data_IF_987481623493
#
_entry.id   IF_987481623493
#
_cell.length_a   1.000
_cell.length_b   1.000
_cell.length_c   1.000
_cell.angle_alpha   90.00
_cell.angle_beta   90.00
_cell.angle_gamma   90.00
#
_symmetry.space_group_name_H-M   'P 1'
#
loop_
_entity.id
_entity.type
_entity.pdbx_description
1 polymer ?
#
# COMPACT_ATOMS: atom_id res chain seq x y z
N UNK A 1 33.59 1.60 25.24
CA UNK A 1 34.14 2.12 24.20
C UNK A 1 32.63 1.71 23.15
N UNK A 2 31.70 0.31 23.66
CA UNK A 2 30.99 -0.67 23.04
C UNK A 2 29.57 0.55 22.60
N UNK A 3 28.90 1.19 24.12
CA UNK A 3 27.99 1.57 24.29
C UNK A 3 27.94 3.18 23.39
N UNK A 4 29.23 3.85 23.21
CA UNK A 4 29.00 5.10 21.93
C UNK A 4 28.88 4.43 20.69
N UNK A 5 29.47 3.52 20.38
CA UNK A 5 28.84 2.68 18.68
C UNK A 5 27.33 2.59 18.84
N UNK A 6 26.88 1.72 20.12
CA UNK A 6 25.48 1.55 19.89
C UNK A 6 24.11 2.96 19.80
N UNK A 7 24.90 3.82 20.64
CA UNK A 7 23.98 5.12 20.39
C UNK A 7 23.93 5.81 19.17
N UNK A 8 25.46 5.83 18.80
CA UNK A 8 25.24 6.67 17.24
C UNK A 8 24.48 6.01 16.05
N UNK A 9 24.79 4.16 16.06
CA UNK A 9 24.01 3.35 15.17
C UNK A 9 22.52 3.93 15.48
N UNK A 10 21.83 4.11 16.46
CA UNK A 10 20.44 4.13 17.19
C UNK A 10 20.44 5.40 16.52
N UNK A 11 20.84 6.90 16.77
CA UNK A 11 20.70 7.97 16.27
C UNK A 11 20.30 8.16 14.48
N UNK A 12 21.65 7.48 14.33
CA UNK A 12 21.81 6.99 12.32
C UNK A 12 20.35 6.28 11.94
N UNK A 13 20.20 5.14 12.59
CA UNK A 13 18.62 4.67 12.09
C UNK A 13 17.38 5.65 12.19
N UNK A 14 17.40 6.27 13.72
CA UNK A 14 16.47 7.32 13.60
C UNK A 14 16.30 7.97 12.90
N UNK A 15 17.84 8.86 12.50
CA UNK A 15 17.62 9.66 10.91
C UNK A 15 17.04 9.49 10.14
N UNK A 16 17.26 7.68 9.57
CA UNK A 16 17.25 7.03 8.93
C UNK A 16 15.61 6.97 8.65
N UNK A 17 15.27 6.96 9.94
CA UNK A 17 13.52 6.36 10.03
C UNK A 17 12.70 7.31 9.91
N UNK A 18 13.05 8.36 9.98
CA UNK A 18 12.70 10.31 10.01
C UNK A 18 12.64 10.40 8.52
N UNK A 19 13.58 10.48 8.12
CA UNK A 19 13.99 10.95 6.31
C UNK A 19 13.20 9.89 5.09
N UNK A 20 12.83 8.86 5.94
CA UNK A 20 11.79 7.87 5.32
C UNK A 20 10.04 8.35 5.19
N UNK A 21 9.62 8.54 4.18
CA UNK A 21 7.89 8.29 4.28
C UNK A 21 7.79 7.18 3.49
N UNK A 22 7.83 6.35 4.22
CA UNK A 22 7.43 5.14 4.15
C UNK A 22 6.28 5.04 3.11
N UNK A 23 5.43 5.75 2.31
CA UNK A 23 4.45 5.33 1.76
C UNK A 23 4.56 3.98 0.94
N UNK A 24 3.80 3.37 1.49
CA UNK A 24 3.60 1.47 0.82
C UNK A 24 2.47 1.58 0.08
N UNK A 25 2.75 2.21 -1.36
CA UNK A 25 1.01 1.59 -2.27
C UNK A 25 1.79 2.89 -3.55
N UNK A 26 1.05 3.00 -4.56
CA UNK A 26 1.15 3.77 -5.63
C UNK A 26 1.33 5.01 -5.33
N UNK A 27 2.43 5.97 -6.45
CA UNK A 27 2.44 7.61 -6.59
C UNK A 27 1.22 8.31 -6.85
N UNK A 28 0.06 7.48 -6.13
CA UNK A 28 -1.45 8.35 -6.32
C UNK A 28 -1.50 9.26 -4.82
N UNK A 29 -0.20 9.39 -3.99
CA UNK A 29 -0.46 10.01 -3.09
C UNK A 29 -0.69 11.77 -3.35
N UNK A 30 -2.18 12.50 -2.95
CA UNK A 30 -2.21 13.71 -3.70
C UNK A 30 -2.36 14.22 -2.52
N UNK A 31 -1.62 15.04 -1.79
CA UNK A 31 -1.41 16.06 -0.21
C UNK A 31 -3.11 16.77 -0.20
N UNK A 32 -3.80 17.14 0.51
CA UNK A 32 -5.00 18.02 0.47
C UNK A 32 -6.00 17.79 -0.07
N UNK A 33 -6.18 16.42 -0.16
CA UNK A 33 -8.10 16.06 -0.95
C UNK A 33 -8.78 15.57 0.00
N UNK A 34 -10.17 15.88 -0.74
CA UNK A 34 -11.50 15.36 -0.08
C UNK A 34 -11.52 15.81 1.12
N UNK A 35 -11.17 15.45 2.19
CA UNK A 35 -11.65 16.18 3.25
C UNK A 35 -11.80 17.01 3.98
N UNK A 36 -10.71 18.12 3.36
CA UNK A 36 -10.75 19.48 3.90
C UNK A 36 -11.20 20.56 2.58
N UNK A 37 -11.78 19.99 1.62
CA UNK A 37 -12.29 20.85 0.51
C UNK A 37 -14.04 21.48 1.09
N UNK A 38 -13.64 22.69 1.62
CA UNK A 38 -14.76 23.19 1.46
C UNK A 38 -15.85 23.17 0.11
N UNK A 39 -16.97 23.91 0.25
CA UNK A 39 -18.07 23.31 -0.68
C UNK A 39 -17.74 25.28 -1.42
N UNK A 40 -17.15 25.93 -0.51
CA UNK A 40 -17.47 27.59 -0.74
C UNK A 40 -15.51 28.00 -1.19
N UNK A 41 -14.98 27.02 -2.10
CA UNK A 41 -14.23 27.06 -2.20
C UNK A 41 -13.58 27.78 -3.29
N UNK A 42 -13.62 29.00 -3.13
CA UNK A 42 -13.51 29.75 -4.56
C UNK A 42 -12.54 29.68 -5.69
N UNK A 43 -11.80 28.89 -5.06
CA UNK A 43 -10.43 28.76 -6.08
C UNK A 43 -10.77 27.45 -7.23
N UNK A 44 -11.24 26.62 -6.61
CA UNK A 44 -11.54 25.53 -6.52
C UNK A 44 -10.38 24.08 -6.73
N UNK A 45 -9.44 24.68 -5.96
CA UNK A 45 -8.13 23.79 -6.03
C UNK A 45 -7.99 22.51 -5.42
N UNK A 46 -8.77 23.09 -3.96
CA UNK A 46 -9.19 21.85 -3.44
C UNK A 46 -9.56 20.48 -4.41
N UNK A 47 -10.81 21.37 -4.98
CA UNK A 47 -11.47 20.03 -5.61
C UNK A 47 -10.94 19.61 -6.75
N UNK A 48 -9.93 20.76 -7.74
CA UNK A 48 -9.13 19.96 -8.96
C UNK A 48 -8.06 18.84 -8.19
N UNK A 49 -7.61 19.25 -6.96
CA UNK A 49 -6.46 17.95 -6.43
C UNK A 49 -7.41 17.08 -6.11
N UNK A 50 -8.43 16.71 -5.60
CA UNK A 50 -9.24 15.42 -5.44
C UNK A 50 -9.67 15.33 -6.80
N UNK A 51 -10.46 15.46 -7.86
CA UNK A 51 -10.49 14.56 -9.27
C UNK A 51 -9.20 14.30 -9.54
N UNK A 52 -8.12 14.81 -9.67
CA UNK A 52 -6.79 14.17 -10.08
C UNK A 52 -6.77 13.09 -9.11
N UNK A 53 -6.36 12.78 -8.45
CA UNK A 53 -6.78 11.85 -7.26
C UNK A 53 -7.52 10.48 -8.00
N UNK A 54 -9.16 11.21 -8.10
CA UNK A 54 -9.52 9.68 -8.76
C UNK A 54 -9.81 9.93 -9.66
N UNK A 55 -8.82 10.57 -10.96
CA UNK A 55 -8.92 10.03 -12.20
C UNK A 55 -7.63 8.99 -12.11
N UNK A 56 -6.51 9.23 -11.33
CA UNK A 56 -5.29 8.70 -11.30
C UNK A 56 -5.84 6.93 -11.02
N UNK A 57 -6.67 7.09 -10.15
CA UNK A 57 -7.01 5.79 -9.37
C UNK A 57 -7.67 5.27 -10.54
N UNK A 58 -8.76 5.74 -10.56
CA UNK A 58 -9.70 5.25 -12.03
C UNK A 58 -8.47 4.12 -13.17
N UNK A 59 -8.13 4.82 -13.51
CA UNK A 59 -7.43 4.35 -14.58
C UNK A 59 -6.37 3.51 -13.77
N UNK A 60 -6.10 3.42 -12.87
CA UNK A 60 -4.82 2.42 -12.03
C UNK A 60 -6.19 0.92 -12.18
N UNK A 61 -7.17 1.31 -11.95
CA UNK A 61 -7.88 0.14 -11.72
C UNK A 61 -8.54 -0.51 -12.86
N UNK A 62 -8.84 0.58 -13.91
CA UNK A 62 -8.89 0.14 -14.75
C UNK A 62 -7.91 -0.79 -15.59
N UNK A 63 -6.82 -0.43 -15.46
CA UNK A 63 -5.08 -1.01 -16.25
C UNK A 63 -5.35 -2.37 -15.38
N UNK A 64 -5.61 -2.24 -14.25
CA UNK A 64 -5.48 -3.56 -13.37
C UNK A 64 -6.43 -4.73 -13.68
N UNK A 65 -7.40 -4.14 -13.91
CA UNK A 65 -9.28 -4.74 -14.47
C UNK A 65 -8.38 -5.41 -16.06
N UNK A 66 -7.98 -4.86 -16.65
CA UNK A 66 -7.63 -5.45 -17.74
C UNK A 66 -6.45 -6.52 -18.01
N UNK A 67 -5.57 -6.10 -16.95
CA UNK A 67 -4.15 -7.33 -17.00
C UNK A 67 -4.77 -8.57 -16.14
N UNK A 68 -5.82 -8.32 -15.40
CA UNK A 68 -6.17 -9.64 -14.44
C UNK A 68 -7.03 -10.52 -15.69
N UNK A 69 -7.72 -9.80 -16.75
CA UNK A 69 -8.92 -10.35 -17.26
C UNK A 69 -7.78 -11.08 -18.71
N UNK A 70 -6.84 -10.49 -19.16
CA UNK A 70 -5.72 -10.78 -19.65
C UNK A 70 -4.52 -12.39 -18.90
N UNK A 71 -4.30 -11.98 -18.06
CA UNK A 71 -3.95 -13.25 -17.18
C UNK A 71 -4.90 -14.81 -16.87
N UNK A 72 -5.88 -14.28 -17.07
CA UNK A 72 -6.47 -15.48 -16.38
C UNK A 72 -6.96 -15.95 -18.29
N UNK A 73 -6.84 -15.34 -19.33
CA UNK A 73 -6.96 -15.64 -20.58
C UNK A 73 -5.93 -16.43 -20.90
N UNK A 74 -4.51 -16.32 -20.95
CA UNK A 74 -3.26 -16.77 -20.90
C UNK A 74 -2.89 -17.90 -19.93
N UNK A 75 -3.52 -18.25 -19.44
CA UNK A 75 -3.64 -19.26 -18.17
C UNK A 75 -4.38 -20.26 -18.27
N UNK A 76 -5.39 -20.04 -18.88
CA UNK A 76 -6.35 -20.51 -19.83
C UNK A 76 -5.88 -21.19 -21.19
N UNK A 77 -5.26 -20.42 -22.00
CA UNK A 77 -4.55 -20.55 -23.00
C UNK A 77 -3.83 -21.75 -22.92
N UNK A 78 -2.51 -22.00 -21.90
CA UNK A 78 -1.79 -22.50 -21.27
C UNK A 78 -2.08 -24.13 -20.84
N UNK A 79 -3.23 -24.06 -20.17
CA UNK A 79 -3.31 -25.34 -18.95
C UNK A 79 -4.90 -25.74 -19.60
N UNK A 80 -5.36 -25.07 -20.52
CA UNK A 80 -6.84 -25.71 -20.96
C UNK A 80 -6.90 -26.71 -22.08
N UNK A 81 -7.17 -27.74 -22.60
CA UNK A 81 -6.85 -28.19 -23.76
C UNK A 81 -8.48 -29.13 -24.23
N UNK A 82 -9.43 -28.46 -25.51
CA UNK A 82 -8.84 -27.69 -26.08
C UNK A 82 -9.52 -26.48 -25.48
N UNK A 83 -7.99 -25.21 -25.83
CA UNK A 83 -9.27 -23.68 -25.47
C UNK A 83 -9.96 -23.19 -26.31
N UNK A 84 -11.12 -22.66 -25.90
CA UNK A 84 -11.93 -22.31 -26.30
C UNK A 84 -11.64 -20.74 -25.34
N UNK A 85 -11.71 -19.28 -26.55
CA UNK A 85 -11.78 -17.85 -26.25
C UNK A 85 -13.60 -17.88 -25.05
N UNK A 86 -13.49 -17.24 -24.24
CA UNK A 86 -14.52 -17.02 -23.47
C UNK A 86 -14.66 -15.67 -23.19
N UNK A 87 -14.66 -14.32 -23.72
CA UNK A 87 -14.49 -12.88 -23.18
C UNK A 87 -16.31 -12.51 -23.39
N UNK A 88 -17.00 -13.57 -24.08
CA UNK A 88 -18.51 -12.93 -24.25
C UNK A 88 -18.49 -13.50 -22.66
N UNK A 89 -18.75 -14.59 -22.28
CA UNK A 89 -18.96 -15.08 -21.02
C UNK A 89 -18.58 -14.36 -19.49
N UNK A 90 -17.19 -13.55 -19.96
CA UNK A 90 -16.25 -12.62 -18.72
C UNK A 90 -17.12 -11.37 -18.87
N UNK A 91 -17.39 -10.33 -19.86
CA UNK A 91 -18.87 -9.52 -20.32
C UNK A 91 -19.35 -9.91 -19.44
N UNK A 92 -20.56 -10.61 -19.24
CA UNK A 92 -21.87 -10.88 -19.12
C UNK A 92 -21.30 -10.90 -17.62
N UNK A 93 -20.82 -12.04 -16.83
CA UNK A 93 -20.49 -11.92 -15.54
C UNK A 93 -20.31 -10.79 -14.82
N UNK A 94 -19.16 -9.94 -15.64
CA UNK A 94 -18.47 -8.34 -15.05
C UNK A 94 -19.76 -7.60 -15.12
N UNK A 95 -20.43 -7.68 -16.04
CA UNK A 95 -21.37 -6.58 -15.83
C UNK A 95 -22.54 -6.78 -14.43
N UNK A 96 -23.26 -8.07 -14.71
CA UNK A 96 -23.85 -8.52 -14.08
C UNK A 96 -23.52 -8.45 -12.35
N UNK A 97 -22.39 -8.40 -12.54
CA UNK A 97 -21.66 -8.48 -10.51
C UNK A 97 -21.76 -7.30 -10.57
N UNK A 98 -21.09 -6.22 -11.33
CA UNK A 98 -21.07 -4.50 -11.39
C UNK A 98 -22.73 -4.14 -11.10
N UNK A 99 -23.73 -4.39 -11.54
CA UNK A 99 -24.64 -3.78 -11.50
C UNK A 99 -25.58 -4.23 -10.31
N UNK A 100 -25.18 -5.66 -9.97
CA UNK A 100 -25.82 -5.79 -8.76
C UNK A 100 -24.99 -5.30 -7.39
N UNK A 101 -23.54 -4.08 -7.51
CA UNK A 101 -23.35 -3.54 -6.74
C UNK A 101 -23.82 -2.09 -6.66
N UNK A 102 -24.92 -1.58 -7.96
CA UNK A 102 -25.17 -0.26 -7.91
C UNK A 102 -26.42 -0.14 -7.02
N UNK A 103 -26.36 0.99 -5.95
CA UNK A 103 -27.86 1.62 -5.41
C UNK A 103 -28.54 2.53 -5.68
N UNK A 104 -29.79 2.64 -5.52
CA UNK A 104 -30.29 2.91 -5.46
C UNK A 104 -30.21 4.86 -5.63
N UNK A 105 -30.27 5.22 -7.07
CA UNK A 105 -29.87 6.62 -7.28
C UNK A 105 -28.14 6.61 -7.44
N UNK A 106 -27.87 6.31 -7.65
CA UNK A 106 -26.08 6.02 -8.08
C UNK A 106 -25.83 7.05 -9.34
N UNK A 107 -25.07 7.87 -9.66
CA UNK A 107 -24.64 8.40 -10.97
C UNK A 107 -24.15 7.67 -11.62
N UNK A 108 -23.83 6.73 -11.55
CA UNK A 108 -23.61 5.64 -12.66
C UNK A 108 -24.81 4.81 -12.89
N UNK A 109 -25.05 4.66 -14.48
CA UNK A 109 -26.48 4.09 -14.78
C UNK A 109 -25.85 2.65 -15.32
N UNK A 110 -26.70 1.81 -15.67
CA UNK A 110 -26.60 0.41 -16.27
C UNK A 110 -25.78 0.41 -17.38
N UNK A 111 -26.33 1.28 -18.47
CA UNK A 111 -25.41 1.72 -19.73
C UNK A 111 -23.97 1.75 -19.52
N UNK A 112 -23.53 3.10 -18.59
CA UNK A 112 -22.13 3.20 -18.50
C UNK A 112 -21.21 2.06 -17.66
N UNK A 113 -22.04 1.05 -16.71
CA UNK A 113 -21.27 -0.38 -16.51
C UNK A 113 -21.00 -0.99 -17.60
N UNK A 114 -21.78 -1.04 -18.97
CA UNK A 114 -22.22 -2.08 -19.27
C UNK A 114 -21.01 -1.44 -20.26
N UNK A 115 -20.56 0.00 -20.82
CA UNK A 115 -20.08 0.34 -21.95
C UNK A 115 -18.76 0.30 -21.75
N UNK A 116 -18.35 0.55 -20.49
CA UNK A 116 -17.07 -0.12 -19.96
C UNK A 116 -16.60 -0.93 -19.40
N UNK A 117 -17.23 -1.96 -19.13
CA UNK A 117 -17.19 -3.74 -19.06
C UNK A 117 -16.98 -4.16 -20.03
N UNK A 118 -17.73 -3.98 -21.62
CA UNK A 118 -17.67 -4.09 -22.94
C UNK A 118 -16.23 -3.68 -22.99
N UNK A 119 -15.98 -2.15 -22.97
CA UNK A 119 -14.97 -1.68 -23.91
C UNK A 119 -13.36 -2.14 -23.17
N UNK A 120 -13.43 -2.76 -21.87
CA UNK A 120 -12.00 -2.35 -20.91
C UNK A 120 -11.91 -4.35 -22.01
N UNK A 121 -12.72 -5.51 -21.93
CA UNK A 121 -12.75 -6.64 -22.01
C UNK A 121 -12.59 -6.69 -23.31
N UNK A 122 -13.00 -6.10 -24.34
CA UNK A 122 -12.81 -5.97 -25.67
C UNK A 122 -10.83 -5.85 -25.67
N UNK A 123 -10.50 -4.71 -25.25
CA UNK A 123 -9.00 -4.33 -24.90
C UNK A 123 -8.41 -5.60 -24.45
N UNK A 124 -8.81 -5.64 -23.61
CA UNK A 124 -8.25 -7.47 -22.48
C UNK A 124 -8.15 -8.78 -23.96
N UNK A 125 -9.10 -8.61 -24.79
CA UNK A 125 -9.20 -9.85 -25.85
C UNK A 125 -8.65 -9.33 -27.14
N UNK A 126 -8.28 -8.32 -27.58
CA UNK A 126 -7.09 -8.03 -28.44
C UNK A 126 -5.84 -7.87 -27.51
N UNK A 127 -5.55 -7.91 -26.98
CA UNK A 127 -4.05 -7.58 -26.25
C UNK A 127 -3.94 -9.12 -25.41
N UNK A 128 -4.64 -9.87 -25.07
CA UNK A 128 -3.93 -11.11 -24.49
C UNK A 128 -3.63 -12.27 -26.06
N UNK A 129 -4.29 -12.17 -26.78
CA UNK A 129 -3.64 -12.59 -28.40
C UNK A 129 -2.36 -12.31 -28.67
N UNK A 130 -2.16 -10.93 -28.30
CA UNK A 130 -1.12 -9.91 -29.18
C UNK A 130 0.31 -9.71 -28.62
N UNK A 131 -0.19 -9.79 -27.17
CA UNK A 131 1.21 -9.67 -26.28
C UNK A 131 1.14 -11.18 -25.43
N UNK A 132 2.56 -11.62 -24.92
CA UNK A 132 2.03 -12.56 -23.87
C UNK A 132 2.65 -11.54 -22.45
N UNK A 133 1.84 -11.19 -21.51
CA UNK A 133 2.29 -10.90 -20.44
C UNK A 133 3.10 -12.33 -19.98
N UNK A 134 4.62 -12.02 -20.14
CA UNK A 134 5.76 -12.82 -19.34
C UNK A 134 6.06 -12.54 -17.59
N UNK A 135 5.30 -11.55 -17.19
CA UNK A 135 4.72 -11.17 -16.09
C UNK A 135 3.55 -10.74 -15.24
N UNK A 136 2.92 -10.76 -14.02
CA UNK A 136 2.03 -10.23 -13.43
C UNK A 136 2.73 -9.05 -12.94
N UNK A 137 1.97 -7.46 -13.37
CA UNK A 137 1.98 -6.06 -13.37
C UNK A 137 2.01 -6.17 -11.49
N UNK A 138 2.74 -5.70 -10.88
CA UNK A 138 2.34 -5.28 -9.51
C UNK A 138 1.77 -4.48 -9.16
N UNK A 139 0.30 -5.12 -8.55
CA UNK A 139 -0.72 -4.63 -8.73
C UNK A 139 -1.00 -3.92 -6.59
N UNK A 140 -0.79 -2.54 -6.60
CA UNK A 140 -0.56 -2.08 -5.21
C UNK A 140 -1.89 -1.28 -5.13
N UNK A 141 -2.34 -1.40 -3.85
CA UNK A 141 -3.51 -1.22 -3.41
C UNK A 141 -3.32 0.24 -3.32
N UNK A 142 -4.53 1.10 -4.04
CA UNK A 142 -4.27 3.00 -3.77
C UNK A 142 -4.30 3.26 -2.72
N UNK A 143 -3.20 4.00 -2.01
CA UNK A 143 -3.11 4.50 -0.89
C UNK A 143 -4.30 6.24 -0.68
N UNK A 144 -4.81 5.69 0.41
CA UNK A 144 -6.40 6.80 0.44
C UNK A 144 -5.31 7.88 0.27
N UNK A 145 -6.69 8.94 -0.37
CA UNK A 145 -6.23 10.40 -0.22
C UNK A 145 -5.12 10.98 0.92
N UNK A 146 -6.43 10.82 2.12
CA UNK A 146 -5.21 11.75 3.19
C UNK A 146 -4.84 10.34 4.24
N UNK A 147 -3.86 9.40 3.79
CA UNK A 147 -3.10 8.73 4.90
C UNK A 147 -2.60 9.68 5.67
N UNK A 148 -2.91 9.17 6.92
CA UNK A 148 -2.36 9.63 7.97
C UNK A 148 -0.63 8.72 8.44
N UNK A 149 0.44 8.82 7.28
CA UNK A 149 1.42 8.50 8.05
C UNK A 149 1.98 9.03 9.19
N UNK A 150 1.69 10.09 9.48
CA UNK A 150 2.51 10.74 10.83
C UNK A 150 2.08 10.35 12.33
N UNK A 151 0.99 9.54 12.48
CA UNK A 151 0.97 8.92 13.63
C UNK A 151 1.46 8.06 13.96
N UNK A 152 1.72 6.79 12.49
CA UNK A 152 2.08 5.31 13.26
C UNK A 152 3.67 5.61 12.90
N UNK A 153 4.44 6.27 12.51
CA UNK A 153 5.73 7.18 11.91
C UNK A 153 5.77 7.70 13.73
N UNK A 154 5.39 8.25 14.31
CA UNK A 154 5.66 9.11 15.44
C UNK A 154 5.70 8.06 16.61
N UNK A 155 4.77 7.03 16.41
CA UNK A 155 4.38 6.09 17.59
C UNK A 155 5.66 5.11 17.41
N UNK A 156 5.92 5.09 16.46
CA UNK A 156 6.99 4.29 15.47
C UNK A 156 8.55 4.61 16.53
N UNK A 157 8.51 5.75 15.78
CA UNK A 157 9.87 6.58 16.34
C UNK A 157 9.75 6.74 18.32
N UNK A 158 8.64 6.74 18.83
CA UNK A 158 8.45 6.96 20.31
C UNK A 158 8.91 5.65 20.86
N UNK A 159 8.31 4.33 20.04
CA UNK A 159 8.77 3.13 20.96
C UNK A 159 10.07 2.81 20.27
N UNK A 160 10.95 3.18 19.32
CA UNK A 160 12.16 3.02 19.32
C UNK A 160 13.29 3.74 20.25
N UNK A 161 12.74 4.69 20.51
CA UNK A 161 13.35 5.67 21.60
C UNK A 161 12.93 5.42 23.19
N UNK A 162 12.05 5.05 23.33
CA UNK A 162 11.73 4.36 25.18
C UNK A 162 12.13 2.90 25.21
N UNK A 163 12.70 2.17 24.20
CA UNK A 163 13.35 0.76 23.85
C UNK A 163 15.08 1.52 24.54
N UNK A 164 15.35 1.82 23.36
CA UNK A 164 17.05 2.42 23.41
C UNK A 164 16.80 3.30 25.18
N UNK A 165 16.18 3.97 26.14
CA UNK A 165 16.47 4.48 26.79
C UNK A 165 16.40 3.52 27.83
N UNK A 166 15.77 2.00 27.29
CA UNK A 166 15.53 1.38 28.52
C UNK A 166 16.85 0.23 28.76
N UNK A 167 17.54 0.48 27.32
CA UNK A 167 18.69 -0.85 27.37
C UNK A 167 19.74 0.18 28.10
N UNK A 168 19.81 1.64 28.06
CA UNK A 168 21.00 2.51 28.64
C UNK A 168 20.74 2.45 30.10
N UNK A 169 19.39 2.16 30.46
CA UNK A 169 19.19 2.64 31.62
C UNK A 169 19.63 0.92 32.80
N UNK A 170 19.70 -0.06 32.03
CA UNK A 170 19.85 -1.63 32.82
C UNK A 170 21.17 -2.08 32.30
N UNK A 171 21.53 -1.74 31.50
CA UNK A 171 23.20 -2.31 31.35
C UNK A 171 24.21 -1.66 32.27
N UNK A 172 23.94 -0.47 32.80
CA UNK A 172 24.71 -0.44 33.97
C UNK A 172 24.55 -0.96 35.35
N UNK A 173 23.06 -1.45 35.45
CA UNK A 173 22.90 -2.11 36.89
C UNK A 173 22.83 -3.22 36.57
N UNK A 174 22.97 -4.34 35.46
CA UNK A 174 23.24 -5.42 34.91
C UNK A 174 24.99 -5.59 35.50
N UNK A 175 25.74 -4.32 34.79
CA UNK A 175 27.09 -4.64 35.19
C UNK A 175 27.70 -4.38 36.71
N UNK A 176 27.07 -3.21 37.49
CA UNK A 176 26.77 -3.50 38.70
C UNK A 176 26.60 -4.24 39.36
N UNK A 177 25.63 -5.14 39.51
CA UNK A 177 25.28 -6.72 40.13
C UNK A 177 26.61 -8.04 39.26
N UNK A 178 26.75 -7.78 38.04
CA UNK A 178 28.12 -8.50 38.33
C UNK A 178 28.91 -8.49 38.52
N UNK A 179 29.47 -7.25 39.00
CA UNK A 179 30.73 -6.72 39.90
C UNK A 179 30.77 -6.90 40.97
N UNK A 180 29.44 -6.82 41.65
CA UNK A 180 28.95 -7.16 43.40
C UNK A 180 28.87 -8.64 43.24
N UNK A 181 28.72 -9.40 42.57
CA UNK A 181 28.64 -11.39 42.95
C UNK A 181 30.22 -11.56 42.42
N UNK A 182 30.97 -10.86 41.82
CA UNK A 182 32.64 -11.14 42.19
C UNK A 182 33.45 -10.76 43.18
N UNK A 183 32.34 -9.68 44.26
CA UNK A 183 32.37 -9.25 45.32
C UNK A 183 32.37 -10.62 46.84
N UNK A 184 31.45 -10.71 46.33
CA UNK A 184 30.89 -11.74 47.29
C UNK A 184 31.83 -13.39 47.51
N UNK A 185 32.11 -13.80 45.96
CA UNK A 185 32.79 -14.76 46.05
C UNK A 185 34.09 -14.44 46.15
N UNK A 186 35.03 -13.55 46.92
CA UNK A 186 36.34 -13.68 47.31
C UNK A 186 36.50 -13.21 48.85
N UNK A 187 34.92 -12.62 49.16
CA UNK A 187 34.69 -13.36 50.76
C UNK A 187 34.43 -14.63 51.51
N UNK A 188 34.31 -15.32 50.72
CA UNK A 188 34.29 -16.90 50.48
C UNK A 188 35.15 -17.94 50.29
N UNK A 189 36.47 -16.72 50.06
CA UNK A 189 38.04 -17.94 49.94
C UNK A 189 38.81 -17.12 50.48
N UNK A 190 38.53 -16.09 51.50
CA UNK A 190 39.66 -15.56 52.78
C UNK A 190 39.41 -16.19 53.81
#
# INVERSE_FOLDING_TARGET
>A
MLCNFGVAAFVFFLSFAAAQNFETGDNSTVRGCSNHCSYNDKDLECWNRTLVFFERILLGQMRNYVAAQMNIDQWRQRNVHPYKEEFERAKRHSVNTMIAQLHPYDVIDVRSVETLVNTLVDLAALQSNNSLLTWMPHVQCPIPCEHRYTVWRNLFILSSVLNVCLFIAILPLVKRMHNGDSCESLIQRA
#
